data_IF_228735625671
#
_entry.id   IF_228735625671
#
_cell.length_a   1.000
_cell.length_b   1.000
_cell.length_c   1.000
_cell.angle_alpha   90.00
_cell.angle_beta   90.00
_cell.angle_gamma   90.00
#
_symmetry.space_group_name_H-M   'P 1'
#
loop_
_entity.id
_entity.type
_entity.pdbx_description
1 polymer ?
#
# COMPACT_ATOMS: atom_id res chain seq x y z
N UNK A 1 24.04 -11.82 -0.12
CA UNK A 1 23.32 -10.99 -1.72
C UNK A 1 23.48 -9.82 -1.22
N UNK A 2 23.84 -8.86 -2.21
CA UNK A 2 23.99 -7.46 -2.09
C UNK A 2 22.91 -6.47 -2.07
N UNK A 3 21.68 -6.01 -1.77
CA UNK A 3 20.94 -5.27 -1.43
C UNK A 3 20.46 -4.79 -3.11
N UNK A 4 21.31 -4.25 -4.17
CA UNK A 4 21.03 -4.55 -5.61
C UNK A 4 20.23 -5.28 -6.16
N UNK A 5 20.83 -6.71 -6.05
CA UNK A 5 20.67 -7.47 -6.63
C UNK A 5 19.29 -8.30 -5.55
N UNK A 6 19.27 -8.37 -4.86
CA UNK A 6 17.87 -8.39 -3.71
C UNK A 6 16.55 -7.80 -4.13
N UNK A 7 17.22 -6.14 -4.46
CA UNK A 7 15.98 -5.46 -5.19
C UNK A 7 15.73 -5.66 -6.67
N UNK A 8 16.31 -5.98 -7.26
CA UNK A 8 16.59 -6.53 -8.78
C UNK A 8 15.77 -8.00 -8.75
N UNK A 9 15.91 -8.63 -7.91
CA UNK A 9 15.26 -10.07 -7.73
C UNK A 9 13.92 -10.20 -7.56
N UNK A 10 13.75 -9.38 -6.41
CA UNK A 10 11.91 -8.96 -5.94
C UNK A 10 11.40 -8.28 -7.14
N UNK A 11 11.81 -7.23 -8.05
CA UNK A 11 11.57 -6.44 -9.01
C UNK A 11 10.85 -7.28 -9.76
N UNK A 12 11.82 -8.35 -10.22
CA UNK A 12 11.40 -9.55 -11.54
C UNK A 12 10.48 -10.22 -11.06
N UNK A 13 9.90 -10.62 -9.76
CA UNK A 13 8.97 -11.64 -9.12
C UNK A 13 7.97 -10.36 -9.25
N UNK A 14 7.82 -9.42 -8.93
CA UNK A 14 6.52 -8.22 -8.67
C UNK A 14 5.43 -8.50 -10.13
N UNK A 15 7.21 -7.94 -11.09
CA UNK A 15 6.68 -8.06 -12.31
C UNK A 15 6.35 -9.34 -12.97
N UNK A 16 6.25 -10.73 -12.43
CA UNK A 16 6.26 -11.58 -13.10
C UNK A 16 5.05 -11.76 -12.38
N UNK A 17 4.47 -11.70 -11.20
CA UNK A 17 2.74 -11.71 -11.05
C UNK A 17 2.28 -10.80 -11.35
N UNK A 18 2.60 -9.46 -11.61
CA UNK A 18 1.28 -8.90 -12.22
C UNK A 18 0.87 -9.05 -13.57
N UNK A 19 2.27 -9.69 -14.56
CA UNK A 19 1.90 -10.19 -15.93
C UNK A 19 0.98 -11.56 -15.88
N UNK A 20 1.37 -12.82 -14.71
CA UNK A 20 1.16 -13.88 -14.55
C UNK A 20 -0.56 -13.56 -14.66
N UNK A 21 -0.89 -13.14 -13.87
CA UNK A 21 -2.44 -12.71 -12.98
C UNK A 21 -3.02 -11.41 -13.62
N UNK A 22 -2.39 -10.51 -14.38
CA UNK A 22 -3.05 -9.62 -15.08
C UNK A 22 -3.63 -8.92 -14.41
N UNK A 23 -2.40 -8.31 -13.64
CA UNK A 23 -3.21 -7.08 -12.10
C UNK A 23 -3.21 -5.71 -12.68
N UNK A 24 -2.44 -5.42 -13.27
CA UNK A 24 -2.31 -4.60 -13.98
C UNK A 24 -2.46 -4.17 -15.85
N UNK A 25 -3.50 -2.74 -16.31
CA UNK A 25 -3.57 -2.96 -17.52
C UNK A 25 -3.13 -1.38 -18.08
N UNK A 26 -3.18 -1.25 -19.00
CA UNK A 26 -3.33 0.24 -19.58
C UNK A 26 -4.03 1.01 -19.04
N UNK A 27 -3.79 2.53 -18.48
CA UNK A 27 -4.29 3.56 -17.96
C UNK A 27 -4.83 3.41 -17.12
N UNK A 28 -4.61 2.11 -16.00
CA UNK A 28 -4.69 1.81 -14.57
C UNK A 28 -4.38 3.08 -13.64
N UNK A 29 -4.85 3.76 -12.72
CA UNK A 29 -4.80 4.40 -11.70
C UNK A 29 -4.82 3.83 -10.44
N UNK A 30 -3.66 3.55 -9.85
CA UNK A 30 -2.98 2.56 -9.08
C UNK A 30 -3.24 3.16 -7.50
N UNK A 31 -3.75 2.88 -6.60
CA UNK A 31 -3.70 3.55 -5.31
C UNK A 31 -3.06 3.08 -4.27
N UNK A 32 -1.29 3.16 -4.03
CA UNK A 32 -0.84 2.52 -3.34
C UNK A 32 -0.61 2.54 -1.86
N UNK A 33 -1.41 1.47 -1.01
CA UNK A 33 -1.85 1.78 0.46
C UNK A 33 -0.17 1.94 1.31
N UNK A 34 0.19 2.69 1.68
CA UNK A 34 1.38 2.77 2.36
C UNK A 34 0.99 2.82 4.11
N UNK A 35 1.36 2.09 4.57
CA UNK A 35 1.49 1.75 6.45
C UNK A 35 3.30 2.71 6.69
N UNK A 36 3.39 3.13 6.44
CA UNK A 36 5.17 3.34 6.75
C UNK A 36 6.17 2.50 7.12
N UNK A 37 5.44 1.01 7.32
CA UNK A 37 6.77 -0.31 7.05
C UNK A 37 7.48 -0.46 6.07
N UNK A 38 8.55 -0.89 6.17
CA UNK A 38 9.48 -1.28 4.97
C UNK A 38 9.16 -2.08 3.65
N UNK A 39 7.94 -3.00 3.82
CA UNK A 39 7.47 -3.72 2.85
C UNK A 39 6.47 -2.76 1.65
N UNK A 40 5.56 -2.06 2.42
CA UNK A 40 5.05 -0.88 1.54
C UNK A 40 5.99 -0.02 1.22
N UNK A 41 6.73 0.39 2.06
CA UNK A 41 7.80 1.66 1.23
C UNK A 41 8.70 0.73 -0.11
N UNK A 42 9.00 -0.12 0.05
CA UNK A 42 10.04 -1.46 -0.28
C UNK A 42 8.82 -1.56 -2.09
N UNK A 43 7.80 -1.14 -1.91
CA UNK A 43 7.13 -1.89 -3.05
C UNK A 43 6.57 -0.81 -3.74
N UNK A 44 6.23 0.02 -3.21
CA UNK A 44 6.26 1.32 -3.27
C UNK A 44 7.32 2.08 -4.81
N UNK A 45 8.61 1.92 -3.72
CA UNK A 45 9.82 2.01 -5.42
C UNK A 45 9.48 1.04 -6.08
N UNK A 46 9.30 0.02 -6.15
CA UNK A 46 9.29 -1.36 -6.82
C UNK A 46 8.48 -1.02 -8.07
N UNK A 47 7.30 -0.40 -8.11
CA UNK A 47 6.05 -0.16 -8.53
C UNK A 47 6.40 1.48 -9.47
N UNK A 48 7.05 2.54 -8.99
CA UNK A 48 7.54 3.39 -9.42
C UNK A 48 8.61 3.18 -10.68
N UNK A 49 9.46 2.30 -10.17
CA UNK A 49 10.95 1.76 -10.85
C UNK A 49 10.07 0.86 -12.00
N UNK A 50 9.42 0.42 -12.02
CA UNK A 50 8.47 -0.79 -13.18
C UNK A 50 8.02 0.46 -14.25
N UNK A 51 7.08 1.30 -13.92
CA UNK A 51 6.85 1.88 -14.95
C UNK A 51 7.23 2.81 -15.77
N UNK A 52 8.79 2.22 -15.67
CA UNK A 52 9.98 2.79 -16.94
C UNK A 52 9.87 1.79 -17.90
N UNK A 53 9.72 0.38 -17.09
CA UNK A 53 10.34 -1.18 -18.04
C UNK A 53 8.89 -1.85 -18.36
N UNK A 54 8.02 -1.29 -18.21
CA UNK A 54 6.62 -2.60 -18.78
C UNK A 54 5.90 -1.59 -19.92
N UNK A 55 5.62 -2.65 -20.77
CA UNK A 55 5.06 -2.36 -22.03
C UNK A 55 3.56 -1.27 -21.55
N UNK A 56 2.81 -1.33 -20.72
CA UNK A 56 1.72 -0.64 -20.50
C UNK A 56 2.05 0.52 -19.50
N UNK A 57 1.31 1.81 -19.75
CA UNK A 57 1.36 2.84 -18.65
C UNK A 57 0.45 2.81 -17.35
N UNK A 58 0.36 3.27 -16.44
CA UNK A 58 -0.44 3.05 -15.47
C UNK A 58 0.16 4.20 -14.58
N UNK A 59 -0.75 4.67 -14.05
CA UNK A 59 -0.23 5.65 -12.92
C UNK A 59 -0.37 5.28 -11.30
N UNK A 60 0.81 6.15 -10.06
CA UNK A 60 0.98 5.13 -8.95
C UNK A 60 1.01 6.59 -8.42
N UNK A 61 0.04 6.22 -6.87
CA UNK A 61 -0.54 7.28 -6.25
C UNK A 61 0.27 7.07 -4.75
N UNK A 62 1.20 6.89 -4.00
CA UNK A 62 1.08 6.50 -2.58
C UNK A 62 -0.19 7.17 -1.55
N UNK A 63 -1.17 6.66 -0.85
CA UNK A 63 -1.48 6.52 0.36
C UNK A 63 -1.38 6.13 1.35
N UNK A 64 -1.28 6.78 2.29
CA UNK A 64 -1.38 6.82 4.06
C UNK A 64 -3.15 7.24 4.47
N UNK A 65 -2.96 6.23 5.42
CA UNK A 65 -4.43 6.92 6.18
C UNK A 65 -3.85 7.32 7.76
N UNK A 66 -4.12 8.17 7.79
CA UNK A 66 -3.73 8.66 9.25
C UNK A 66 -4.48 8.37 10.12
N UNK A 67 -4.59 7.52 11.32
CA UNK A 67 -5.41 7.26 11.75
C UNK A 67 -5.30 7.87 13.06
N UNK A 68 -4.82 9.13 13.47
CA UNK A 68 -4.24 9.98 14.29
C UNK A 68 -3.26 9.63 15.56
N UNK A 69 -2.67 8.18 15.20
CA UNK A 69 -1.95 8.01 16.59
C UNK A 69 -0.78 8.54 16.82
N UNK A 70 -0.06 9.35 17.69
CA UNK A 70 0.58 10.08 18.19
C UNK A 70 2.03 9.72 18.09
N UNK A 71 2.09 8.14 18.32
CA UNK A 71 3.40 7.25 17.95
C UNK A 71 3.59 7.47 16.57
N UNK A 72 3.55 7.76 15.79
CA UNK A 72 3.32 7.46 14.38
C UNK A 72 3.87 8.83 14.09
N UNK A 73 5.45 8.52 13.47
CA UNK A 73 6.30 9.77 12.94
C UNK A 73 5.68 10.12 11.39
N UNK A 74 4.89 10.55 11.20
CA UNK A 74 4.06 11.41 9.66
C UNK A 74 4.93 12.08 9.23
N UNK A 75 5.77 13.16 9.65
CA UNK A 75 6.72 14.15 9.01
C UNK A 75 7.63 13.14 8.46
N UNK A 76 7.81 11.98 9.09
CA UNK A 76 9.44 11.19 8.37
C UNK A 76 8.72 10.44 7.07
N UNK A 77 7.13 10.15 7.43
CA UNK A 77 6.75 9.65 6.03
C UNK A 77 6.33 10.52 5.11
N UNK A 78 6.23 11.30 5.43
CA UNK A 78 5.70 12.16 4.18
C UNK A 78 7.04 12.83 3.36
N UNK A 79 7.90 13.46 4.64
CA UNK A 79 9.12 13.84 3.67
C UNK A 79 10.10 12.19 2.53
N UNK A 80 9.48 11.30 2.72
CA UNK A 80 10.06 9.85 2.32
C UNK A 80 9.67 9.95 0.89
N UNK A 81 7.87 10.04 1.12
CA UNK A 81 6.75 10.48 0.22
C UNK A 81 7.32 11.11 -0.97
N UNK A 82 7.82 12.83 -0.81
CA UNK A 82 8.15 13.49 -1.21
C UNK A 82 9.76 13.34 -1.94
N UNK A 83 10.64 12.74 -1.54
CA UNK A 83 11.74 12.40 -2.14
C UNK A 83 11.72 11.12 -3.14
N UNK A 84 10.38 10.39 -2.57
CA UNK A 84 10.38 9.51 -3.81
C UNK A 84 9.66 10.07 -5.15
N UNK A 85 9.13 11.17 -5.01
CA UNK A 85 8.72 12.54 -5.97
C UNK A 85 7.62 11.78 -6.81
N UNK A 86 6.76 10.76 -5.84
CA UNK A 86 5.32 10.49 -6.27
C UNK A 86 4.03 11.22 -5.99
N UNK A 87 2.96 11.09 -6.72
CA UNK A 87 1.67 11.71 -5.92
C UNK A 87 1.75 11.21 -4.90
N UNK A 88 0.97 11.59 -4.01
CA UNK A 88 0.63 11.08 -2.54
C UNK A 88 -0.38 11.55 -1.77
N UNK A 89 -1.21 11.39 -1.02
CA UNK A 89 -2.65 11.43 -0.48
C UNK A 89 -2.44 10.94 0.75
N UNK A 90 -2.52 11.64 1.65
CA UNK A 90 -2.75 11.96 3.30
C UNK A 90 -4.10 11.80 3.46
N UNK A 91 -4.80 10.35 3.66
CA UNK A 91 -6.52 10.14 3.92
C UNK A 91 -6.54 10.59 5.29
N UNK A 92 -7.64 10.77 5.62
CA UNK A 92 -8.16 10.72 7.03
C UNK A 92 -9.42 9.26 7.40
N UNK A 93 -9.05 9.16 8.39
CA UNK A 93 -10.23 8.19 8.95
C UNK A 93 -11.23 8.08 8.57
N UNK A 94 -12.78 7.18 8.56
CA UNK A 94 -14.01 7.65 8.35
C UNK A 94 -14.80 8.50 9.36
N UNK A 95 -15.92 9.15 9.19
CA UNK A 95 -16.52 9.75 10.30
C UNK A 95 -16.74 8.98 11.06
N UNK A 96 -16.94 9.45 12.55
CA UNK A 96 -16.98 8.77 13.48
C UNK A 96 -16.12 8.05 14.38
N UNK A 97 -14.73 7.89 13.64
CA UNK A 97 -13.41 6.98 13.93
C UNK A 97 -12.98 7.56 15.18
N UNK A 98 -12.78 7.50 16.46
CA UNK A 98 -12.04 8.29 17.54
C UNK A 98 -11.06 7.03 17.76
N UNK A 99 -9.75 8.09 18.24
CA UNK A 99 -8.50 7.57 18.98
C UNK A 99 -8.44 7.60 20.22
N UNK A 100 -9.72 7.84 21.27
CA UNK A 100 -9.73 7.60 22.09
C UNK A 100 -10.29 6.67 22.66
N UNK A 101 -10.80 5.42 22.46
CA UNK A 101 -11.32 4.32 23.35
C UNK A 101 -10.03 3.02 22.94
N UNK A 102 -10.82 1.94 23.51
CA UNK A 102 -10.48 0.23 23.37
C UNK A 102 -9.43 0.00 21.88
N UNK A 103 -8.66 0.00 21.76
CA UNK A 103 -8.43 -0.05 19.81
C UNK A 103 -8.45 -1.57 19.70
N UNK A 104 -9.07 -1.87 19.30
CA UNK A 104 -9.39 -3.53 18.56
C UNK A 104 -8.54 -3.37 17.47
N UNK A 105 -7.45 -4.06 17.09
CA UNK A 105 -6.55 -4.21 16.07
C UNK A 105 -7.53 -3.80 14.26
N UNK A 106 -8.81 -4.44 14.73
CA UNK A 106 -9.88 -5.27 13.98
C UNK A 106 -10.38 -3.69 13.19
N UNK A 107 -11.38 -3.27 14.18
CA UNK A 107 -11.33 -2.02 14.10
C UNK A 107 -10.54 -0.81 13.42
N UNK A 108 -9.33 -1.01 13.96
CA UNK A 108 -8.84 0.38 13.14
C UNK A 108 -8.33 -0.14 11.47
N UNK A 109 -7.91 -1.68 11.57
CA UNK A 109 -7.39 -2.52 10.08
C UNK A 109 -8.96 -2.11 9.32
N UNK A 110 -10.32 -2.43 9.70
CA UNK A 110 -11.35 -2.14 9.38
C UNK A 110 -11.30 -0.15 8.60
N UNK A 111 -11.46 0.42 9.32
CA UNK A 111 -11.56 1.68 9.56
C UNK A 111 -10.52 2.12 7.98
N UNK A 112 -9.01 1.95 8.18
CA UNK A 112 -8.19 1.95 7.16
C UNK A 112 -8.45 2.10 6.06
N UNK A 113 -8.98 0.74 5.71
CA UNK A 113 -9.15 -0.08 4.69
C UNK A 113 -10.60 0.76 3.98
N UNK A 114 -11.72 0.91 4.81
CA UNK A 114 -12.77 1.59 4.43
C UNK A 114 -12.15 3.16 3.33
N UNK A 115 -11.71 3.86 4.32
CA UNK A 115 -10.88 5.03 3.69
C UNK A 115 -9.85 5.33 2.70
N UNK A 116 -9.29 3.75 2.55
CA UNK A 116 -8.44 3.55 1.07
C UNK A 116 -9.86 3.31 -0.19
N UNK A 117 -10.66 2.28 0.32
CA UNK A 117 -11.43 2.37 -0.92
C UNK A 117 -12.50 3.33 -1.60
N UNK A 118 -13.14 4.14 -0.09
CA UNK A 118 -13.86 5.07 -0.33
C UNK A 118 -13.57 6.46 -1.43
N UNK A 119 -12.13 6.47 -0.59
CA UNK A 119 -11.07 7.45 -1.70
C UNK A 119 -10.42 6.72 -2.67
N UNK A 120 -10.80 5.58 -2.92
CA UNK A 120 -10.52 5.11 -4.42
C UNK A 120 -11.53 5.33 -5.26
N UNK A 121 -12.60 4.69 -4.78
CA UNK A 121 -14.18 5.22 -5.52
C UNK A 121 -13.99 6.82 -5.58
N UNK A 122 -14.06 8.02 -4.71
CA UNK A 122 -14.12 9.40 -5.30
C UNK A 122 -13.13 9.55 -6.35
N UNK A 123 -11.79 8.94 -6.28
CA UNK A 123 -10.51 9.94 -7.08
C UNK A 123 -10.87 9.32 -8.32
N UNK A 124 -11.31 7.86 -8.66
CA UNK A 124 -11.60 7.54 -9.75
C UNK A 124 -10.21 6.37 -10.16
N UNK A 125 -9.96 5.93 -8.81
CA UNK A 125 -8.34 4.71 -8.94
C UNK A 125 -9.32 3.12 -9.14
N UNK A 126 -8.53 2.82 -9.93
CA UNK A 126 -8.76 1.21 -10.55
C UNK A 126 -8.09 0.14 -10.16
N UNK A 127 -7.29 0.60 -9.13
CA UNK A 127 -6.60 -0.77 -7.92
C UNK A 127 -6.39 -0.33 -7.26
N UNK A 128 -6.28 -0.62 -5.94
CA UNK A 128 -5.51 -0.57 -4.61
C UNK A 128 -5.05 -1.27 -4.63
N UNK A 129 -3.61 -1.34 -3.78
CA UNK A 129 -2.16 -2.43 -3.74
C UNK A 129 -1.79 -2.41 -2.82
N UNK A 130 -1.50 -3.15 -1.94
CA UNK A 130 -1.51 -3.62 -0.51
C UNK A 130 0.04 -4.27 -0.37
N UNK A 131 0.80 -4.02 0.38
CA UNK A 131 2.22 -4.56 0.30
C UNK A 131 1.95 -5.99 1.58
N UNK A 132 0.68 -6.49 1.78
CA UNK A 132 0.61 -7.97 2.21
C UNK A 132 1.70 -9.06 1.20
N UNK A 133 2.13 -10.32 2.04
CA UNK A 133 2.67 -11.29 1.61
C UNK A 133 2.20 -12.26 1.89
N UNK A 134 3.05 -13.57 1.62
CA UNK A 134 2.28 -15.01 1.80
C UNK A 134 1.84 -15.29 3.45
N UNK A 135 2.87 -14.84 3.80
CA UNK A 135 2.79 -15.31 5.44
C UNK A 135 1.40 -14.35 6.16
N UNK A 136 1.46 -13.64 5.53
CA UNK A 136 0.15 -12.49 6.48
C UNK A 136 -1.11 -13.31 6.08
N UNK A 137 -0.90 -13.95 4.59
CA UNK A 137 -2.65 -14.19 4.83
C UNK A 137 -2.58 -16.05 5.12
N UNK A 138 -1.33 -16.79 5.21
CA UNK A 138 -1.64 -18.07 6.25
C UNK A 138 -1.71 -17.71 7.36
N UNK A 139 -0.70 -16.84 7.84
CA UNK A 139 -1.30 -15.98 9.81
C UNK A 139 -3.08 -16.13 9.65
N UNK A 140 -3.46 -15.11 8.82
CA UNK A 140 -4.89 -15.21 8.78
C UNK A 140 -5.56 -16.02 8.85
N UNK A 141 -5.28 -17.11 7.76
CA UNK A 141 -6.20 -18.51 7.86
C UNK A 141 -6.13 -19.06 8.70
N UNK A 142 -4.74 -19.08 9.71
CA UNK A 142 -4.60 -20.04 10.87
C UNK A 142 -5.35 -19.35 12.03
N UNK A 143 -5.47 -18.58 12.26
CA UNK A 143 -5.93 -17.78 13.05
C UNK A 143 -7.71 -17.96 13.15
N UNK A 144 -8.12 -17.28 11.51
CA UNK A 144 -9.93 -17.98 10.98
C UNK A 144 -10.26 -19.18 11.82
N UNK A 145 -9.31 -20.22 11.57
CA UNK A 145 -8.95 -22.24 11.92
C UNK A 145 -9.69 -22.12 13.71
N UNK A 146 -8.56 -21.03 14.49
CA UNK A 146 -8.35 -21.23 15.99
C UNK A 146 -10.15 -20.76 16.50
N UNK A 147 -10.04 -19.10 16.01
CA UNK A 147 -11.49 -18.63 16.20
C UNK A 147 -12.88 -18.13 15.49
#
# INVERSE_FOLDING_TARGET
MTPERLTYFTSKKVGKAIWDYQMLKEGDKVLMAVSGGKDSLCLLRIMKERIKFVPIYYEVTACYVDMGFEWVNKDSLVRHLENEGLPYIIAQPPSGWNNKGDYNCFWCSWNRRKSLFNLAHEKGFTKIVFAHHMDDMIETMVLSMIF
#
